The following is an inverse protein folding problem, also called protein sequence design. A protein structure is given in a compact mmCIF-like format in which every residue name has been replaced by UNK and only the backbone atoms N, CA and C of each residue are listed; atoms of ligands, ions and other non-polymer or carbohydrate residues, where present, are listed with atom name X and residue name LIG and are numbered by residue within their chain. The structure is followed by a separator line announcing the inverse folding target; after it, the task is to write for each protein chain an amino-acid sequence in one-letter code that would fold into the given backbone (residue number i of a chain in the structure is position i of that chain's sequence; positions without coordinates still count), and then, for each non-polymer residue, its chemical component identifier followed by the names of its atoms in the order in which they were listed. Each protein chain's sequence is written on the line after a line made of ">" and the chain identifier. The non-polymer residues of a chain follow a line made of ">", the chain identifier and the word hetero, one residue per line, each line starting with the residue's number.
data_IF_059036360070
#
_entry.id   IF_059036360070
#
_cell.length_a   1.000
_cell.length_b   1.000
_cell.length_c   1.000
_cell.angle_alpha   90.00
_cell.angle_beta   90.00
_cell.angle_gamma   90.00
#
_symmetry.space_group_name_H-M   'P 1'
#
loop_
_entity.id
_entity.type
_entity.pdbx_description
1 polymer ?
#
# COMPACT_ATOMS: atom_id res chain seq x y z
N UNK A 1 -2.80 -28.98 7.05
CA UNK A 1 -2.51 -28.83 6.69
C UNK A 1 -2.46 -28.79 5.62
N UNK A 2 -3.18 -28.34 5.28
CA UNK A 2 -3.07 -28.46 3.69
C UNK A 2 -3.64 -27.53 3.55
N UNK A 3 -3.25 -27.06 2.96
CA UNK A 3 -3.18 -26.70 2.28
C UNK A 3 -3.64 -26.41 1.25
N UNK A 4 -4.85 -26.22 0.86
CA UNK A 4 -5.98 -26.18 0.25
C UNK A 4 -5.02 -25.55 -1.16
N UNK A 5 -4.60 -26.14 -1.86
CA UNK A 5 -4.71 -25.78 -2.95
C UNK A 5 -6.19 -25.81 -3.85
N UNK A 6 -7.21 -26.50 -3.52
CA UNK A 6 -8.51 -26.04 -3.71
C UNK A 6 -9.02 -24.41 -3.38
N UNK A 7 -8.07 -23.48 -2.34
CA UNK A 7 -8.34 -22.82 -2.21
C UNK A 7 -7.73 -21.57 -3.34
N UNK A 8 -6.48 -22.23 -3.82
CA UNK A 8 -5.97 -20.93 -4.81
C UNK A 8 -6.64 -20.65 -6.06
N UNK A 9 -6.56 -19.58 -6.42
CA UNK A 9 -7.23 -19.04 -7.50
C UNK A 9 -6.38 -18.78 -8.23
N UNK A 10 -6.40 -19.37 -9.95
CA UNK A 10 -5.33 -19.11 -10.53
C UNK A 10 -5.06 -17.82 -11.30
N UNK A 11 -4.29 -16.89 -11.45
CA UNK A 11 -4.80 -15.56 -12.12
C UNK A 11 -3.37 -15.61 -12.99
N UNK A 12 -3.25 -14.72 -13.90
CA UNK A 12 -1.65 -13.92 -14.11
C UNK A 12 -1.74 -12.74 -14.14
N UNK A 13 -0.39 -12.78 -14.01
CA UNK A 13 -0.08 -10.91 -13.62
C UNK A 13 0.99 -10.56 -14.03
N UNK A 14 1.16 -9.12 -14.27
CA UNK A 14 1.72 -8.60 -15.07
C UNK A 14 2.78 -7.34 -14.34
N UNK A 15 3.71 -7.44 -15.31
CA UNK A 15 4.44 -6.37 -14.62
C UNK A 15 3.93 -4.95 -14.87
N UNK A 16 4.02 -4.44 -13.84
CA UNK A 16 3.56 -2.70 -14.08
C UNK A 16 4.86 -2.30 -12.53
N UNK A 17 4.81 -1.13 -13.05
CA UNK A 17 5.76 -0.18 -12.42
C UNK A 17 4.90 1.60 -12.15
N UNK A 18 5.08 1.84 -10.67
CA UNK A 18 4.41 2.92 -10.26
C UNK A 18 5.29 4.08 -9.42
N UNK A 19 5.34 5.14 -9.31
CA UNK A 19 6.19 6.07 -8.70
C UNK A 19 5.47 6.42 -7.11
N UNK A 20 5.91 5.92 -5.68
CA UNK A 20 5.14 5.98 -4.49
C UNK A 20 6.05 7.03 -3.82
N UNK A 21 4.99 7.67 -2.63
CA UNK A 21 6.11 8.29 -2.02
C UNK A 21 6.83 7.19 -1.30
N UNK A 22 8.34 7.85 -1.02
CA UNK A 22 9.01 6.87 -0.58
C UNK A 22 9.11 6.34 0.93
N UNK A 23 8.29 6.87 1.92
CA UNK A 23 8.14 6.68 3.13
C UNK A 23 7.01 5.52 3.42
N UNK A 24 6.16 6.09 2.50
CA UNK A 24 5.01 5.25 2.30
C UNK A 24 4.96 3.71 1.80
N UNK A 25 5.98 3.54 0.82
CA UNK A 25 6.72 2.62 0.48
C UNK A 25 7.16 1.96 1.21
N UNK A 26 8.20 2.63 1.90
CA UNK A 26 9.18 1.56 3.45
C UNK A 26 7.48 1.30 4.16
N UNK A 27 6.49 1.61 4.44
CA UNK A 27 5.54 1.26 5.82
C UNK A 27 5.11 0.01 4.61
N UNK A 28 4.61 0.31 3.27
CA UNK A 28 4.49 -1.04 3.05
C UNK A 28 5.09 -1.83 2.82
N UNK A 29 6.09 -2.04 2.57
CA UNK A 29 7.06 -3.33 2.34
C UNK A 29 7.01 -3.84 3.68
N UNK A 30 7.49 -3.03 4.69
CA UNK A 30 7.32 -3.88 6.17
C UNK A 30 6.38 -4.43 6.44
N UNK A 31 5.31 -3.81 6.44
CA UNK A 31 4.32 -4.29 6.76
C UNK A 31 4.14 -5.69 5.80
N UNK A 32 4.47 -5.90 4.53
CA UNK A 32 4.53 -6.88 4.00
C UNK A 32 5.54 -8.03 4.10
N UNK A 33 6.38 -7.32 4.61
CA UNK A 33 7.50 -8.51 5.14
C UNK A 33 6.72 -9.08 6.56
N UNK A 34 6.87 -8.23 7.39
CA UNK A 34 5.82 -8.73 8.91
C UNK A 34 4.92 -9.78 8.84
N UNK A 35 4.05 -9.61 7.03
CA UNK A 35 3.08 -10.76 7.23
C UNK A 35 3.69 -12.12 5.96
N UNK A 36 4.68 -11.81 5.80
CA UNK A 36 5.76 -12.99 5.02
C UNK A 36 4.64 -13.19 3.46
N UNK A 37 4.22 -11.73 2.89
CA UNK A 37 3.41 -11.50 1.83
C UNK A 37 4.68 -10.89 1.11
N UNK A 38 4.13 -11.11 -0.09
CA UNK A 38 5.08 -10.20 -1.57
C UNK A 38 4.50 -8.70 -1.25
N UNK A 39 4.81 -7.84 -1.78
CA UNK A 39 4.38 -6.30 -1.99
C UNK A 39 3.40 -6.30 -2.84
N UNK A 40 3.53 -7.17 -3.65
CA UNK A 40 2.27 -7.13 -4.60
C UNK A 40 0.82 -7.97 -4.01
N UNK A 41 1.07 -8.54 -3.44
CA UNK A 41 0.26 -9.72 -3.10
C UNK A 41 -0.71 -8.96 -1.86
N UNK A 42 0.36 -8.00 -1.22
CA UNK A 42 -0.23 -7.02 -0.08
C UNK A 42 -1.31 -5.78 -0.70
N UNK A 43 -0.65 -5.30 -1.99
CA UNK A 43 -0.77 -4.58 -2.97
C UNK A 43 -2.42 -5.15 -3.38
N UNK A 44 -3.12 -6.21 -3.71
CA UNK A 44 -4.14 -6.85 -4.31
C UNK A 44 -4.83 -7.17 -3.22
N UNK A 45 -4.30 -7.34 -2.02
CA UNK A 45 -5.41 -7.46 -0.89
C UNK A 45 -5.89 -5.76 -0.76
N UNK A 46 -5.15 -5.16 -0.49
CA UNK A 46 -5.66 -3.75 -0.04
C UNK A 46 -6.46 -3.40 -1.16
N UNK A 47 -6.56 -3.22 -2.35
CA UNK A 47 -7.30 -3.21 -3.59
C UNK A 47 -8.52 -3.17 -3.55
N UNK A 48 -8.33 -4.97 -3.56
CA UNK A 48 -9.64 -5.68 -3.82
C UNK A 48 -10.58 -5.36 -2.84
N UNK A 49 -10.04 -5.23 -1.35
CA UNK A 49 -11.03 -4.90 0.06
C UNK A 49 -11.45 -3.16 -0.71
N UNK A 50 -10.44 -2.53 -0.99
CA UNK A 50 -11.27 -0.99 -1.06
C UNK A 50 -12.16 -0.80 -2.21
N UNK A 51 -12.07 -1.69 -3.16
CA UNK A 51 -13.23 -1.83 -4.17
C UNK A 51 -14.32 -2.52 -3.27
N UNK A 52 -14.14 -3.45 -2.35
CA UNK A 52 -15.68 -3.53 -2.20
C UNK A 52 -16.12 -2.59 -0.68
N UNK A 53 -14.94 -1.09 -0.44
CA UNK A 53 -15.41 -0.37 0.38
C UNK A 53 -15.30 -0.74 1.85
N UNK A 54 -14.48 -1.96 2.19
CA UNK A 54 -14.04 -2.89 3.30
C UNK A 54 -12.28 -2.12 3.69
N UNK A 55 -12.12 -2.07 5.16
CA UNK A 55 -11.03 -1.58 5.84
C UNK A 55 -10.26 -3.30 5.29
N UNK A 56 -8.87 -3.17 4.52
CA UNK A 56 -8.21 -4.12 4.37
C UNK A 56 -7.56 -4.83 5.85
N UNK A 57 -7.68 -4.29 6.96
CA UNK A 57 -6.76 -4.50 7.96
C UNK A 57 -7.48 -4.35 9.17
N UNK A 58 -7.53 -5.59 9.97
CA UNK A 58 -7.86 -5.65 11.65
C UNK A 58 -7.16 -4.55 12.52
N UNK A 59 -7.88 -4.60 13.83
CA UNK A 59 -7.42 -3.33 14.52
C UNK A 59 -5.72 -4.09 14.61
N UNK A 60 -5.73 -5.46 15.21
CA UNK A 60 -3.83 -5.39 15.45
C UNK A 60 -3.04 -4.87 14.02
N UNK A 61 -3.73 -5.32 12.89
CA UNK A 61 -2.99 -5.21 11.62
C UNK A 61 -2.74 -3.45 11.49
N UNK A 62 -3.20 -2.23 12.34
CA UNK A 62 -3.53 -0.92 12.04
C UNK A 62 -2.58 -0.63 13.07
N UNK A 63 -2.82 -1.29 14.54
CA UNK A 63 -1.75 -1.13 14.95
C UNK A 63 -0.04 -1.23 14.87
N UNK A 64 0.03 -2.60 14.10
CA UNK A 64 1.36 -2.81 13.55
C UNK A 64 1.48 -1.60 12.35
N UNK A 65 0.50 -0.80 11.68
CA UNK A 65 1.01 -0.03 10.73
C UNK A 65 1.56 1.28 11.13
N UNK A 66 0.78 1.52 12.36
CA UNK A 66 0.63 2.71 12.83
C UNK A 66 2.35 2.92 13.68
N UNK A 67 2.72 1.29 14.13
CA UNK A 67 4.58 1.51 14.37
C UNK A 67 5.19 1.80 13.18
N UNK A 68 4.70 0.81 12.27
CA UNK A 68 5.75 1.47 11.26
C UNK A 68 5.67 2.60 10.44
N UNK A 69 4.61 3.53 10.56
CA UNK A 69 4.66 5.13 10.41
C UNK A 69 5.47 5.72 11.35
N UNK A 70 5.35 5.60 12.56
CA UNK A 70 6.30 6.10 13.39
C UNK A 70 8.10 5.54 12.97
N UNK A 71 7.88 4.29 12.98
CA UNK A 71 9.68 4.37 12.92
C UNK A 71 10.26 4.57 11.37
N UNK A 72 9.28 4.57 11.09
CA UNK A 72 9.42 5.26 8.96
C UNK A 72 9.45 6.91 9.07
N UNK A 73 8.80 7.73 9.78
CA UNK A 73 8.53 9.07 9.92
C UNK A 73 7.55 9.37 9.18
N UNK A 74 6.57 8.33 8.84
CA UNK A 74 5.25 8.60 7.43
C UNK A 74 4.45 9.01 8.58
N UNK A 75 4.75 10.86 8.22
CA UNK A 75 2.93 11.78 9.10
C UNK A 75 2.28 11.94 7.90
N UNK A 76 1.52 10.91 6.66
CA UNK A 76 0.75 11.45 6.08
C UNK A 76 -0.34 10.34 6.38
N UNK A 77 -1.35 11.04 5.76
CA UNK A 77 -2.44 10.38 6.25
C UNK A 77 -3.61 10.49 5.34
N UNK A 78 -4.52 10.08 4.99
CA UNK A 78 -5.52 9.96 3.97
C UNK A 78 -5.84 11.45 3.67
N UNK A 79 -6.15 12.95 4.10
CA UNK A 79 -6.06 13.93 4.01
C UNK A 79 -5.16 14.34 2.73
N UNK A 80 -3.74 13.50 3.03
CA UNK A 80 -3.00 13.81 1.55
C UNK A 80 -2.90 13.33 0.61
N UNK A 81 -4.10 12.56 0.54
CA UNK A 81 -4.71 11.84 -0.56
C UNK A 81 -4.44 12.53 -1.74
N UNK A 82 -4.40 12.58 -2.96
CA UNK A 82 -4.36 13.15 -4.16
C UNK A 82 -3.64 14.53 -4.22
N UNK A 83 -2.87 14.76 -2.73
CA UNK A 83 -2.40 16.42 -2.82
C UNK A 83 -0.92 15.92 -3.00
N UNK A 84 -0.16 14.62 -3.17
CA UNK A 84 1.24 14.89 -3.45
C UNK A 84 1.99 15.38 -4.60
N UNK A 85 2.67 16.00 -4.17
CA UNK A 85 3.36 16.60 -5.47
C UNK A 85 5.07 16.05 -4.97
N UNK A 86 5.64 15.53 -6.48
CA UNK A 86 6.92 15.23 -6.32
C UNK A 86 7.89 16.45 -6.31
N UNK A 87 8.92 16.56 -5.54
CA UNK A 87 9.91 17.44 -5.28
C UNK A 87 10.82 16.90 -6.47
N UNK A 88 12.15 18.24 -6.63
CA UNK A 88 13.07 17.77 -7.27
C UNK A 88 13.06 19.12 -8.20
N UNK A 89 14.43 19.25 -8.81
CA UNK A 89 14.96 20.28 -9.73
C UNK A 89 13.70 19.83 -11.24
N UNK A 90 13.15 20.59 -11.81
CA UNK A 90 12.80 20.22 -12.65
C UNK A 90 11.06 19.16 -12.23
N UNK A 91 10.71 19.16 -11.13
CA UNK A 91 9.64 18.69 -11.15
C UNK A 91 8.37 19.63 -11.26
N UNK A 92 7.48 18.96 -11.75
CA UNK A 92 6.35 20.05 -12.14
C UNK A 92 5.41 20.18 -11.34
N UNK A 93 5.24 21.36 -11.64
CA UNK A 93 4.32 22.82 -10.48
C UNK A 93 2.69 21.83 -10.74
N UNK A 94 1.96 21.14 -11.52
CA UNK A 94 0.81 20.63 -12.00
C UNK A 94 0.36 20.35 -10.61
N UNK A 95 -1.00 20.70 -10.19
CA UNK A 95 -1.08 20.67 -8.90
C UNK A 95 -2.28 19.33 -9.78
N UNK A 96 -2.35 18.55 -8.53
CA UNK A 96 -3.61 17.32 -9.06
C UNK A 96 -5.17 18.46 -8.61
N UNK A 97 -5.83 18.53 -9.85
CA UNK A 97 -7.28 18.81 -9.23
C UNK A 97 -8.30 18.13 -9.57
N UNK A 98 -7.96 16.59 -9.18
CA UNK A 98 -8.87 16.07 -9.14
C UNK A 98 -9.86 15.65 -8.41
N UNK A 99 -10.61 15.45 -8.14
CA UNK A 99 -11.58 15.07 -7.62
C UNK A 99 -11.72 15.91 -6.99
#
# INVERSE_FOLDING_TARGET
>A
MVTDMADRLLIERVQTGVRIEKRLLKVLKGFAEYHDLTLGDLLEGIVLHAFDGKCPFSEESLRKIRDLKKFYGLDLDSSASHRLQEAGPGAPKKKWKGK
#
